data_IF_870331920488
#
_entry.id   IF_870331920488
#
_cell.length_a   1.000
_cell.length_b   1.000
_cell.length_c   1.000
_cell.angle_alpha   90.00
_cell.angle_beta   90.00
_cell.angle_gamma   90.00
#
_symmetry.space_group_name_H-M   'P 1'
#
loop_
_entity.id
_entity.type
_entity.pdbx_description
1 polymer ?
#
# COMPACT_ATOMS: atom_id res chain seq x y z
N UNK A 1 -3.84 -3.15 13.57
CA UNK A 1 -4.79 -3.68 12.28
C UNK A 1 -3.37 -2.47 10.96
N UNK A 2 -2.89 -1.54 11.09
CA UNK A 2 -2.29 -1.16 10.12
C UNK A 2 -1.35 -2.27 9.92
N UNK A 3 -0.28 -3.13 10.17
CA UNK A 3 0.97 -4.57 10.15
C UNK A 3 -0.33 -5.39 9.50
N UNK A 4 -1.67 -5.71 9.28
CA UNK A 4 -2.25 -6.54 9.16
C UNK A 4 -2.92 -5.95 7.70
N UNK A 5 -2.71 -4.42 7.34
CA UNK A 5 -3.07 -3.89 5.99
C UNK A 5 -2.08 -4.15 5.03
N UNK A 6 -0.69 -4.36 5.71
CA UNK A 6 0.56 -4.14 5.09
C UNK A 6 0.85 -5.73 4.66
N UNK A 7 0.80 -6.90 5.81
CA UNK A 7 0.22 -8.25 5.41
C UNK A 7 -0.93 -8.66 3.98
N UNK A 8 -1.73 -7.90 3.82
CA UNK A 8 -3.08 -7.96 2.89
C UNK A 8 -2.46 -7.23 2.12
N UNK A 9 -1.63 -6.23 1.63
CA UNK A 9 -0.84 -5.83 0.32
C UNK A 9 -0.02 -7.04 -0.28
N UNK A 10 0.74 -7.49 0.93
CA UNK A 10 2.03 -8.61 0.46
C UNK A 10 1.26 -9.62 -0.33
N UNK A 11 0.34 -10.47 0.26
CA UNK A 11 -0.71 -11.24 -0.24
C UNK A 11 -0.70 -11.23 -1.67
N UNK A 12 -2.01 -9.85 -1.73
CA UNK A 12 -1.93 -9.46 -3.11
C UNK A 12 -1.19 -9.30 -4.08
N UNK A 13 -0.06 -8.68 -3.95
CA UNK A 13 1.16 -8.55 -4.68
C UNK A 13 1.73 -10.00 -5.27
N UNK A 14 2.09 -10.88 -3.78
CA UNK A 14 2.46 -12.21 -4.45
C UNK A 14 1.29 -13.10 -5.42
N UNK A 15 0.23 -12.84 -4.66
CA UNK A 15 -0.44 -13.15 -6.03
C UNK A 15 -0.82 -12.65 -7.37
N UNK A 16 -0.58 -11.22 -7.74
CA UNK A 16 -0.40 -10.72 -8.97
C UNK A 16 0.77 -11.15 -9.73
N UNK A 17 2.10 -11.28 -8.71
CA UNK A 17 3.48 -11.79 -9.28
C UNK A 17 3.05 -12.97 -10.46
N UNK A 18 2.11 -14.38 -9.38
CA UNK A 18 1.61 -15.33 -9.77
C UNK A 18 0.93 -14.81 -11.20
N UNK A 19 -0.04 -14.33 -11.44
CA UNK A 19 -0.94 -14.12 -12.21
C UNK A 19 -0.06 -13.80 -12.98
N UNK A 20 0.52 -13.02 -13.30
CA UNK A 20 1.64 -12.32 -14.61
C UNK A 20 2.58 -13.74 -14.82
N UNK A 21 3.83 -14.30 -13.98
CA UNK A 21 4.56 -15.14 -14.44
C UNK A 21 4.00 -16.62 -14.91
N UNK A 22 3.06 -17.19 -14.06
CA UNK A 22 2.52 -18.29 -14.46
C UNK A 22 1.56 -18.73 -14.43
N UNK A 23 0.42 -17.63 -14.19
CA UNK A 23 -1.12 -17.72 -15.01
C UNK A 23 -1.12 -17.37 -16.29
N UNK A 24 0.02 -16.80 -16.80
CA UNK A 24 0.01 -15.64 -17.92
C UNK A 24 -1.18 -15.05 -18.17
N UNK A 25 -2.01 -14.54 -17.11
CA UNK A 25 -3.29 -13.65 -16.67
C UNK A 25 -3.06 -11.82 -16.42
N UNK A 26 -2.70 -11.12 -17.74
CA UNK A 26 -2.70 -10.29 -16.87
C UNK A 26 -3.74 -9.31 -17.08
N UNK A 27 -4.87 -9.78 -17.10
CA UNK A 27 -5.75 -8.75 -16.75
C UNK A 27 -6.53 -9.21 -14.73
N UNK A 28 -5.90 -10.69 -14.22
CA UNK A 28 -5.80 -10.95 -12.93
C UNK A 28 -4.92 -10.30 -12.48
N UNK A 29 -4.07 -10.13 -12.88
CA UNK A 29 -2.94 -9.14 -12.56
C UNK A 29 -3.06 -7.25 -12.32
N UNK A 30 -4.04 -7.27 -13.06
CA UNK A 30 -4.20 -5.62 -13.24
C UNK A 30 -5.63 -5.50 -12.20
N UNK A 31 -6.18 -6.55 -11.89
CA UNK A 31 -7.35 -6.17 -10.64
C UNK A 31 -6.52 -6.31 -9.36
N UNK A 32 -5.40 -7.30 -9.21
CA UNK A 32 -5.09 -7.44 -7.95
C UNK A 32 -3.99 -6.38 -7.61
N UNK A 33 -3.60 -5.43 -8.34
CA UNK A 33 -3.01 -4.14 -8.35
C UNK A 33 -4.05 -3.34 -7.90
N UNK A 34 -4.70 -3.12 -8.29
CA UNK A 34 -6.39 -2.07 -8.52
C UNK A 34 -6.69 -2.35 -6.82
N UNK A 35 -6.88 -4.21 -6.75
CA UNK A 35 -7.32 -4.37 -4.94
C UNK A 35 -6.12 -3.96 -4.01
N UNK A 36 -5.08 -4.06 -4.16
CA UNK A 36 -3.80 -3.31 -3.47
C UNK A 36 -4.36 -1.41 -3.31
N UNK A 37 -4.46 -1.11 -4.22
CA UNK A 37 -4.80 0.35 -4.31
C UNK A 37 -5.66 0.69 -3.43
N UNK A 38 -7.22 -0.31 -3.77
CA UNK A 38 -7.97 -0.09 -2.84
C UNK A 38 -7.90 -0.23 -1.40
N UNK A 39 -6.97 -1.17 -1.12
CA UNK A 39 -6.79 -1.05 0.67
C UNK A 39 -5.56 0.22 0.87
N UNK A 40 -4.95 0.74 0.39
CA UNK A 40 -4.27 1.57 0.74
C UNK A 40 -4.99 3.04 0.49
N UNK A 41 -6.19 3.06 -0.51
CA UNK A 41 -6.73 4.54 -0.59
C UNK A 41 -7.74 4.34 0.82
N UNK A 42 -8.14 3.43 1.58
CA UNK A 42 -9.17 3.46 2.53
C UNK A 42 -8.14 3.21 3.92
N UNK A 43 -6.67 3.07 4.00
CA UNK A 43 -6.14 3.41 5.41
C UNK A 43 -6.28 4.45 6.01
N UNK A 44 -6.45 5.90 5.38
CA UNK A 44 -6.71 7.04 6.28
C UNK A 44 -8.13 6.22 7.04
N UNK A 45 -8.96 6.17 6.97
CA UNK A 45 -10.31 5.96 7.14
C UNK A 45 -10.03 5.21 8.50
N UNK A 46 -9.72 3.51 7.98
CA UNK A 46 -9.64 2.31 8.94
C UNK A 46 -8.21 2.75 9.70
N UNK A 47 -7.71 3.80 9.52
CA UNK A 47 -6.52 4.05 10.53
C UNK A 47 -7.17 5.12 11.78
N UNK A 48 -8.37 5.84 11.63
CA UNK A 48 -9.01 6.88 12.11
C UNK A 48 -9.07 6.39 13.63
N UNK A 49 -9.03 5.65 14.57
CA UNK A 49 -9.44 4.79 15.44
C UNK A 49 -8.44 4.74 16.20
N UNK A 50 -7.43 4.50 15.62
CA UNK A 50 -5.66 4.50 15.87
C UNK A 50 -5.28 5.97 16.53
N UNK A 51 -5.60 6.61 14.86
CA UNK A 51 -4.68 8.46 14.94
C UNK A 51 -5.63 9.14 16.34
N UNK A 52 -6.59 8.62 16.26
CA UNK A 52 -7.66 9.51 17.92
C UNK A 52 -6.70 9.24 18.97
N UNK A 53 -6.06 8.08 19.40
CA UNK A 53 -5.58 7.73 20.60
C UNK A 53 -4.09 8.23 20.48
N UNK A 54 -3.58 8.68 19.71
CA UNK A 54 -2.32 9.57 19.61
C UNK A 54 -1.96 10.31 20.21
N UNK A 55 -0.83 10.64 21.08
CA UNK A 55 -0.54 12.41 20.99
C UNK A 55 -0.62 13.34 19.71
N UNK A 56 -1.07 14.29 19.75
CA UNK A 56 -1.59 15.15 18.69
C UNK A 56 -0.44 15.44 17.98
N UNK A 57 0.58 15.75 17.80
CA UNK A 57 1.91 16.05 17.01
C UNK A 57 2.39 14.75 15.91
N UNK A 58 1.59 13.55 16.47
CA UNK A 58 1.70 11.82 16.28
C UNK A 58 0.85 11.47 15.18
N UNK A 59 -0.44 11.83 16.33
CA UNK A 59 -1.50 11.76 15.07
C UNK A 59 -1.68 12.54 13.86
N UNK A 60 -0.80 14.13 13.40
CA UNK A 60 -0.92 14.46 12.45
C UNK A 60 -0.11 14.03 11.54
N UNK A 61 1.73 13.52 12.15
CA UNK A 61 1.88 13.41 10.98
C UNK A 61 1.81 11.68 10.44
N UNK A 62 0.89 10.97 11.42
CA UNK A 62 0.46 9.79 10.70
C UNK A 62 -0.84 10.14 9.76
N UNK A 63 -1.32 11.00 10.38
CA UNK A 63 -2.55 10.87 9.11
C UNK A 63 -2.33 11.82 7.94
N UNK A 64 -0.85 12.56 7.91
CA UNK A 64 -0.15 12.88 6.58
C UNK A 64 0.15 12.18 5.81
N UNK A 65 0.70 10.98 6.40
CA UNK A 65 1.24 9.83 5.69
C UNK A 65 0.25 8.95 4.87
N UNK A 66 -0.46 8.83 5.84
CA UNK A 66 -1.67 8.28 5.02
C UNK A 66 -2.64 8.33 4.40
N UNK A 67 -2.58 9.76 4.09
CA UNK A 67 -3.58 10.49 3.11
C UNK A 67 -2.55 10.94 1.89
N UNK A 68 -1.10 10.79 1.99
CA UNK A 68 -0.30 10.72 1.18
C UNK A 68 -0.19 9.55 0.41
N UNK A 69 0.10 8.62 0.89
CA UNK A 69 -0.32 6.95 0.44
C UNK A 69 -1.30 6.99 -0.39
N UNK A 70 -2.71 7.00 0.54
CA UNK A 70 -3.89 7.05 -0.41
C UNK A 70 -4.14 7.60 -1.87
N UNK A 71 -3.66 9.10 -1.71
CA UNK A 71 -3.87 9.78 -2.99
C UNK A 71 -2.80 9.46 -4.16
N UNK A 72 -1.40 8.66 -3.66
CA UNK A 72 -0.60 8.56 -4.77
C UNK A 72 -1.77 7.03 -5.39
N UNK A 73 -2.34 6.17 -4.49
CA UNK A 73 -3.03 5.16 -4.88
C UNK A 73 -3.93 5.24 -5.66
N UNK A 74 -5.08 6.30 -5.32
CA UNK A 74 -5.99 6.74 -6.37
C UNK A 74 -5.72 7.60 -7.32
N UNK A 75 -4.55 8.22 -7.65
CA UNK A 75 -3.89 8.84 -8.68
C UNK A 75 -3.05 7.53 -9.80
N UNK A 76 -2.79 6.38 -9.24
CA UNK A 76 -2.36 5.14 -10.15
C UNK A 76 -3.76 4.57 -10.56
N UNK A 77 -4.47 4.57 -9.94
CA UNK A 77 -6.02 3.93 -10.43
C UNK A 77 -6.46 5.06 -11.48
N UNK A 78 -6.91 6.25 -11.31
CA UNK A 78 -7.12 7.08 -12.34
C UNK A 78 -6.25 7.22 -13.99
N UNK A 79 -4.98 6.89 -13.51
CA UNK A 79 -4.35 6.82 -14.80
C UNK A 79 -4.11 5.42 -15.04
N UNK A 80 -4.81 4.69 -14.67
CA UNK A 80 -4.78 2.81 -14.98
C UNK A 80 -3.61 2.24 -14.90
N UNK A 81 -2.89 2.85 -14.62
CA UNK A 81 -1.17 2.47 -14.44
C UNK A 81 -0.96 1.44 -13.72
N UNK A 82 -0.16 0.07 -14.33
CA UNK A 82 -0.70 -0.94 -13.59
C UNK A 82 0.93 -1.36 -12.60
N UNK A 83 1.65 -0.77 -13.93
CA UNK A 83 2.95 -0.18 -13.36
C UNK A 83 3.23 0.44 -12.06
N UNK A 84 2.62 2.02 -12.40
CA UNK A 84 2.61 2.82 -11.11
C UNK A 84 1.74 2.13 -9.41
N UNK A 85 0.68 1.29 -9.81
CA UNK A 85 0.19 0.73 -8.95
C UNK A 85 1.01 -0.06 -7.85
N UNK A 86 2.05 -0.82 -8.86
CA UNK A 86 3.08 -1.63 -8.50
C UNK A 86 3.78 -0.98 -7.73
N UNK A 87 4.25 -0.08 -8.20
CA UNK A 87 5.76 0.40 -7.26
C UNK A 87 5.13 1.51 -6.40
N UNK A 88 4.05 1.99 -6.01
CA UNK A 88 3.36 2.62 -4.73
C UNK A 88 4.59 2.63 -3.62
N UNK A 89 4.99 1.78 -3.55
CA UNK A 89 5.53 1.36 -2.24
C UNK A 89 6.83 0.88 -2.22
N UNK A 90 7.84 1.35 -3.48
CA UNK A 90 8.84 0.36 -3.60
C UNK A 90 9.66 1.85 -4.40
N UNK A 91 10.87 2.10 -3.29
CA UNK A 91 11.37 3.31 -3.83
C UNK A 91 12.31 2.81 -4.83
N UNK A 92 13.29 3.65 -5.61
CA UNK A 92 14.17 3.39 -6.76
C UNK A 92 15.35 2.26 -6.33
N UNK A 93 15.95 2.45 -4.81
CA UNK A 93 16.54 1.74 -3.87
C UNK A 93 15.97 0.51 -3.36
N UNK A 94 14.97 0.11 -3.60
CA UNK A 94 14.45 -1.26 -3.00
C UNK A 94 14.93 -2.11 -3.25
N UNK A 95 15.24 -3.14 -2.53
CA UNK A 95 16.17 -4.61 -2.73
C UNK A 95 14.52 -5.73 -2.50
N UNK A 96 14.79 -6.22 -3.20
CA UNK A 96 13.90 -7.62 -3.34
C UNK A 96 13.91 -8.38 -2.02
N UNK A 97 12.66 -8.55 -1.01
CA UNK A 97 12.74 -9.36 0.20
C UNK A 97 12.91 -8.08 1.39
N UNK A 98 13.30 -6.67 1.01
CA UNK A 98 13.39 -5.57 1.80
C UNK A 98 12.27 -5.76 2.75
N UNK A 99 11.65 -4.77 3.44
CA UNK A 99 10.45 -4.42 3.71
C UNK A 99 9.94 -2.98 2.79
N UNK A 100 8.82 -2.91 2.46
CA UNK A 100 8.23 -1.99 1.84
C UNK A 100 8.00 -0.47 2.13
N UNK A 101 7.92 0.55 1.66
CA UNK A 101 7.70 1.66 2.42
C UNK A 101 6.78 2.02 3.43
N UNK A 102 5.33 1.52 3.67
CA UNK A 102 4.38 1.51 4.83
C UNK A 102 4.89 0.62 5.48
N UNK A 103 5.99 -0.48 5.10
CA UNK A 103 6.26 -1.46 6.39
C UNK A 103 7.35 -0.73 7.28
N UNK A 104 8.36 -0.34 6.28
CA UNK A 104 9.41 0.57 7.13
C UNK A 104 8.70 1.70 7.90
N UNK A 105 7.37 2.09 7.10
CA UNK A 105 6.88 3.53 7.84
C UNK A 105 6.43 2.60 9.55
N UNK A 106 5.68 1.76 8.99
CA UNK A 106 4.63 0.87 10.66
C UNK A 106 5.66 1.35 11.78
N UNK A 107 6.98 0.02 11.25
CA UNK A 107 7.84 -0.38 11.96
C UNK A 107 8.59 0.74 12.81
N UNK A 108 8.91 2.05 12.28
CA UNK A 108 9.28 3.30 12.86
C UNK A 108 8.45 3.92 13.55
N UNK A 109 6.86 3.68 13.94
CA UNK A 109 6.08 4.07 14.38
C UNK A 109 6.08 3.23 16.14
N UNK A 110 6.69 2.02 16.10
CA UNK A 110 7.06 1.42 17.29
C UNK A 110 8.53 1.64 18.62
#
# INVERSE_FOLDING_TARGET
MLKTEADRIRQLESQAKLALHENNDPKNHKLLMTKKCGVLMALPEQAQPLVTALEPWLAASVTEELSSMATRAAQAVELDSVFYMAALLYPEDYQEGAPNSLEEWIDSLA
#
